data_IF_790932892311
#
_entry.id   IF_790932892311
#
_cell.length_a   1.000
_cell.length_b   1.000
_cell.length_c   1.000
_cell.angle_alpha   90.00
_cell.angle_beta   90.00
_cell.angle_gamma   90.00
#
_symmetry.space_group_name_H-M   'P 1'
#
loop_
_entity.id
_entity.type
_entity.pdbx_description
1 polymer ?
#
# COMPACT_ATOMS: atom_id res chain seq x y z
N UNK A 1 -23.27 13.21 -35.02
CA UNK A 1 -24.20 12.77 -34.06
C UNK A 1 -24.26 13.56 -33.40
N UNK A 2 -25.05 14.90 -33.16
CA UNK A 2 -24.89 15.83 -31.96
C UNK A 2 -24.93 15.29 -30.60
N UNK A 3 -23.19 15.51 -29.32
CA UNK A 3 -23.63 15.26 -28.17
C UNK A 3 -24.18 16.54 -28.13
N UNK A 4 -25.51 16.27 -27.28
CA UNK A 4 -26.90 16.93 -27.19
C UNK A 4 -26.41 17.36 -25.23
N UNK A 5 -26.02 18.74 -24.94
CA UNK A 5 -25.23 19.22 -24.15
C UNK A 5 -25.73 19.16 -22.75
N UNK A 6 -27.53 19.01 -22.49
CA UNK A 6 -28.43 18.93 -21.71
C UNK A 6 -28.38 17.16 -21.04
N UNK A 7 -27.60 16.30 -21.71
CA UNK A 7 -27.05 15.11 -21.02
C UNK A 7 -25.75 15.76 -20.18
N UNK A 8 -25.11 16.53 -20.37
CA UNK A 8 -23.79 16.84 -19.57
C UNK A 8 -24.27 17.44 -18.63
N UNK A 9 -25.22 18.57 -18.72
CA UNK A 9 -25.86 19.27 -17.04
C UNK A 9 -26.40 18.00 -16.67
N UNK A 10 -27.07 17.40 -16.96
CA UNK A 10 -28.26 16.54 -15.55
C UNK A 10 -27.39 15.87 -15.03
N UNK A 11 -25.88 14.68 -15.81
CA UNK A 11 -24.88 13.90 -14.89
C UNK A 11 -24.06 14.91 -13.98
N UNK A 12 -23.73 16.24 -13.97
CA UNK A 12 -22.91 17.41 -13.06
C UNK A 12 -24.25 17.89 -12.17
N UNK A 13 -25.83 17.69 -12.55
CA UNK A 13 -26.41 18.37 -11.04
C UNK A 13 -26.68 16.52 -10.05
N UNK A 14 -26.46 15.77 -10.54
CA UNK A 14 -26.61 14.57 -9.82
C UNK A 14 -25.57 13.77 -9.09
N UNK A 15 -23.99 14.55 -9.57
CA UNK A 15 -23.18 14.61 -8.99
C UNK A 15 -22.70 15.63 -7.82
N UNK A 16 -23.65 16.86 -8.24
CA UNK A 16 -23.76 17.55 -6.71
C UNK A 16 -24.16 17.34 -5.78
N UNK A 17 -25.28 16.57 -5.43
CA UNK A 17 -25.96 15.83 -4.40
C UNK A 17 -26.09 14.73 -3.89
N UNK A 18 -24.78 14.29 -4.42
CA UNK A 18 -23.94 13.16 -3.83
C UNK A 18 -23.31 14.18 -2.40
N UNK A 19 -23.35 13.98 -0.83
CA UNK A 19 -22.99 14.37 -0.04
C UNK A 19 -21.69 13.94 0.27
N UNK A 20 -20.76 14.72 0.41
CA UNK A 20 -19.36 15.25 0.19
C UNK A 20 -19.00 13.37 0.46
N UNK A 21 -18.41 12.69 -0.12
CA UNK A 21 -17.81 11.16 0.62
C UNK A 21 -16.82 11.84 1.63
N UNK A 22 -16.95 11.99 2.92
CA UNK A 22 -16.55 12.79 4.04
C UNK A 22 -14.72 12.02 4.19
N UNK A 23 -14.42 13.01 3.63
CA UNK A 23 -12.84 13.06 3.23
C UNK A 23 -12.17 12.02 4.50
N UNK A 24 -11.51 11.22 4.81
CA UNK A 24 -11.26 10.77 5.89
C UNK A 24 -10.41 11.60 6.59
N UNK A 25 -10.49 11.77 7.85
CA UNK A 25 -9.89 13.02 8.78
C UNK A 25 -8.30 12.34 8.35
N UNK A 26 -7.20 13.36 8.10
CA UNK A 26 -5.90 13.01 8.36
C UNK A 26 -5.36 12.19 9.58
N UNK A 27 -6.50 12.67 10.60
CA UNK A 27 -6.15 11.30 11.90
C UNK A 27 -6.51 10.14 11.58
N UNK A 28 -7.60 9.95 11.00
CA UNK A 28 -8.04 8.43 10.53
C UNK A 28 -7.07 7.95 9.59
N UNK A 29 -6.46 8.53 8.30
CA UNK A 29 -5.34 8.14 7.67
C UNK A 29 -3.91 7.85 8.17
N UNK A 30 -3.27 8.84 9.41
CA UNK A 30 -2.39 8.23 10.45
C UNK A 30 -2.32 7.54 11.50
N UNK A 31 -3.58 7.20 11.81
CA UNK A 31 -4.29 5.93 12.89
C UNK A 31 -4.19 4.61 11.78
N UNK A 32 -4.63 4.47 10.56
CA UNK A 32 -4.50 3.54 9.85
C UNK A 32 -3.44 3.29 9.41
N UNK A 33 -2.03 3.99 9.07
CA UNK A 33 -0.61 3.65 9.11
C UNK A 33 -0.14 2.86 9.77
N UNK A 34 -0.73 3.39 11.72
CA UNK A 34 -0.16 2.66 12.42
C UNK A 34 -0.30 1.10 13.03
N UNK A 35 -2.29 1.25 11.93
CA UNK A 35 -2.66 -0.01 12.53
C UNK A 35 -2.18 -1.31 11.29
N UNK A 36 -1.78 -0.75 10.05
CA UNK A 36 -1.60 -1.36 9.55
C UNK A 36 0.40 -2.06 9.43
N UNK A 37 0.88 -0.72 9.77
CA UNK A 37 2.51 -0.98 10.41
C UNK A 37 2.63 -1.98 11.78
N UNK A 38 1.46 -1.51 12.73
CA UNK A 38 1.78 -2.73 13.37
C UNK A 38 1.23 -4.18 13.27
N UNK A 39 0.01 -4.32 12.54
CA UNK A 39 -0.06 -5.68 11.93
C UNK A 39 0.64 -6.42 11.23
N UNK A 40 1.98 -5.72 10.44
CA UNK A 40 2.78 -6.20 9.73
C UNK A 40 3.81 -6.78 10.60
N UNK A 41 4.05 -5.66 11.58
CA UNK A 41 5.17 -6.57 12.85
C UNK A 41 5.00 -7.28 13.75
N UNK A 42 3.38 -7.15 13.50
CA UNK A 42 3.02 -8.51 15.12
C UNK A 42 3.02 -9.96 14.31
N UNK A 43 2.49 -9.85 12.99
CA UNK A 43 2.81 -11.13 11.62
C UNK A 43 3.86 -11.46 11.43
N UNK A 44 5.08 -10.99 11.39
CA UNK A 44 6.16 -11.10 10.90
C UNK A 44 7.25 -10.83 11.75
N UNK A 45 6.90 -11.13 13.05
CA UNK A 45 7.98 -10.98 14.22
C UNK A 45 8.82 -12.35 14.37
N UNK A 46 9.85 -12.11 14.41
CA UNK A 46 10.84 -13.24 14.32
C UNK A 46 11.63 -13.48 13.00
N UNK A 47 11.28 -12.76 12.18
CA UNK A 47 11.79 -13.10 11.16
C UNK A 47 12.47 -12.03 10.51
N UNK A 48 13.11 -11.75 11.00
CA UNK A 48 14.50 -10.26 11.09
C UNK A 48 14.11 -9.08 10.14
N UNK A 49 12.24 -8.78 10.17
CA UNK A 49 11.81 -8.21 9.45
C UNK A 49 10.69 -6.92 10.22
N UNK A 50 11.02 -5.75 9.85
CA UNK A 50 10.66 -4.34 10.76
C UNK A 50 9.75 -3.76 9.81
N UNK A 51 8.37 -3.35 9.87
CA UNK A 51 7.85 -2.27 9.26
C UNK A 51 8.13 -1.12 9.85
N UNK A 52 8.49 0.27 9.47
CA UNK A 52 8.35 1.22 9.82
C UNK A 52 7.53 2.61 9.18
N UNK A 53 7.51 3.83 9.76
CA UNK A 53 7.02 4.93 8.99
C UNK A 53 8.02 5.36 7.90
N UNK A 54 7.50 5.50 6.98
CA UNK A 54 8.28 6.14 6.11
C UNK A 54 9.04 7.79 6.66
N UNK A 55 10.73 7.82 6.00
CA UNK A 55 11.03 9.40 6.64
C UNK A 55 10.55 10.59 5.45
N UNK A 56 10.53 11.72 5.36
CA UNK A 56 10.08 13.07 4.83
C UNK A 56 10.34 12.85 3.75
N UNK A 57 11.48 12.53 3.77
CA UNK A 57 13.02 12.67 2.73
C UNK A 57 12.18 10.89 1.43
N UNK A 58 11.88 10.05 2.60
CA UNK A 58 11.62 8.68 1.32
C UNK A 58 10.28 8.77 0.70
N UNK A 59 8.95 10.11 1.81
CA UNK A 59 8.16 9.76 1.07
C UNK A 59 7.92 10.98 -0.06
N UNK A 60 8.36 12.05 0.00
CA UNK A 60 8.67 13.29 -0.81
C UNK A 60 9.47 12.67 -1.96
N UNK A 61 10.23 11.56 -2.29
CA UNK A 61 10.98 11.17 -3.44
C UNK A 61 12.12 11.94 -4.21
N UNK A 62 12.74 11.08 -4.72
CA UNK A 62 13.78 11.90 -5.93
C UNK A 62 12.55 11.74 -7.21
N UNK A 63 12.16 12.72 -7.90
CA UNK A 63 10.92 12.85 -9.35
C UNK A 63 11.58 11.67 -10.40
N UNK A 64 12.46 11.28 -10.12
CA UNK A 64 12.91 10.29 -11.59
C UNK A 64 13.67 8.79 -10.84
N UNK A 65 13.00 8.51 -9.34
CA UNK A 65 13.29 7.20 -8.76
C UNK A 65 12.07 6.63 -8.32
N UNK A 66 11.17 7.48 -8.38
CA UNK A 66 9.24 6.44 -7.96
C UNK A 66 9.24 6.85 -6.60
N UNK A 67 9.76 7.22 -5.46
CA UNK A 67 10.12 7.45 -4.21
C UNK A 67 8.57 8.49 -3.82
N UNK A 68 7.76 8.85 -4.90
CA UNK A 68 6.48 9.97 -3.86
C UNK A 68 5.52 8.71 -3.70
N UNK A 69 4.95 9.40 -2.67
CA UNK A 69 3.93 8.63 -2.01
C UNK A 69 4.16 6.95 -1.16
N UNK A 70 5.35 7.73 -0.49
CA UNK A 70 5.34 6.41 0.49
C UNK A 70 5.18 6.32 2.10
N UNK A 71 4.56 5.57 2.71
CA UNK A 71 3.85 5.94 3.92
C UNK A 71 4.48 4.82 5.03
N UNK A 72 5.20 3.83 4.47
CA UNK A 72 6.12 2.49 5.18
C UNK A 72 7.29 2.09 4.19
N UNK A 73 8.53 1.32 5.05
CA UNK A 73 9.35 0.63 4.41
C UNK A 73 9.77 -0.61 5.33
N UNK A 74 9.37 -1.46 4.65
CA UNK A 74 9.45 -2.72 4.87
C UNK A 74 11.08 -3.24 5.07
N UNK A 75 11.51 -3.51 6.27
CA UNK A 75 13.14 -3.59 5.78
C UNK A 75 13.27 -5.19 6.19
N UNK A 76 14.39 -5.91 5.43
CA UNK A 76 14.45 -7.59 5.74
C UNK A 76 16.03 -7.27 6.02
N UNK A 77 16.36 -8.00 7.60
CA UNK A 77 17.75 -7.44 7.97
C UNK A 77 18.31 -6.55 8.00
N UNK A 78 17.36 -5.37 8.41
CA UNK A 78 18.17 -3.75 8.51
C UNK A 78 18.46 -3.68 7.28
N UNK A 79 17.65 -3.99 6.28
CA UNK A 79 17.36 -3.37 4.49
C UNK A 79 16.42 -3.11 4.40
N UNK A 80 16.15 -1.98 3.11
CA UNK A 80 14.84 -1.73 2.64
C UNK A 80 14.80 -3.01 1.58
N UNK A 81 13.42 -3.68 1.97
CA UNK A 81 13.23 -4.72 1.06
C UNK A 81 11.57 -4.16 0.12
N UNK A 82 10.73 -3.22 0.77
CA UNK A 82 9.53 -3.37 -0.04
C UNK A 82 9.20 -1.58 0.48
N UNK A 83 8.38 -0.85 0.09
CA UNK A 83 8.15 0.40 0.07
C UNK A 83 6.84 0.36 0.19
N UNK A 84 5.84 0.62 1.00
CA UNK A 84 4.51 0.73 0.86
C UNK A 84 3.52 1.70 0.97
N UNK A 85 2.64 2.24 0.26
CA UNK A 85 1.56 3.32 0.23
C UNK A 85 0.60 2.53 0.57
N UNK A 86 -0.29 3.42 1.48
CA UNK A 86 -1.48 3.39 2.27
C UNK A 86 -2.44 4.43 1.97
N UNK A 87 -3.68 3.38 1.49
CA UNK A 87 -4.98 4.49 1.55
C UNK A 87 -6.00 3.98 2.00
N UNK A 88 -6.44 4.72 2.96
CA UNK A 88 -8.16 4.81 3.47
C UNK A 88 -9.65 5.05 2.40
N UNK A 89 -9.07 4.88 1.52
CA UNK A 89 -9.56 5.92 0.18
C UNK A 89 -11.23 4.82 -0.10
N UNK A 90 -12.38 5.04 -0.04
CA UNK A 90 -13.39 4.16 -0.06
C UNK A 90 -13.30 4.24 -1.32
N UNK A 91 -13.33 5.12 -2.02
CA UNK A 91 -13.56 5.70 -3.21
C UNK A 91 -12.67 4.39 -4.08
N UNK A 92 -13.52 3.56 -4.87
CA UNK A 92 -12.88 2.74 -6.26
C UNK A 92 -12.08 3.81 -7.22
N UNK A 93 -12.33 4.48 -7.54
CA UNK A 93 -11.51 5.20 -8.73
C UNK A 93 -10.22 5.90 -7.90
N UNK A 94 -10.15 6.11 -6.88
CA UNK A 94 -9.14 7.00 -6.00
C UNK A 94 -8.61 5.20 -5.66
N UNK A 95 -8.13 4.28 -5.01
CA UNK A 95 -7.83 3.10 -5.21
C UNK A 95 -7.34 2.88 -6.56
N UNK A 96 -8.33 3.18 -7.61
CA UNK A 96 -7.64 2.55 -8.80
C UNK A 96 -7.15 3.26 -9.45
N UNK A 97 -6.81 4.89 -9.20
CA UNK A 97 -5.91 5.99 -9.54
C UNK A 97 -4.08 5.45 -8.82
N UNK A 98 -4.83 5.38 -7.49
CA UNK A 98 -3.26 5.24 -6.71
C UNK A 98 -2.45 3.95 -7.40
N UNK A 99 -3.57 2.74 -7.25
CA UNK A 99 -2.59 1.25 -8.05
C UNK A 99 -2.01 1.65 -9.51
N UNK A 100 -3.00 2.66 -10.26
CA UNK A 100 -2.62 3.01 -11.91
C UNK A 100 -1.18 3.78 -11.63
N UNK A 101 -1.20 4.49 -10.34
CA UNK A 101 0.44 5.35 -9.99
C UNK A 101 1.48 4.16 -10.00
N UNK A 102 1.15 3.39 -8.91
CA UNK A 102 2.14 2.23 -9.08
C UNK A 102 2.45 1.77 -9.92
N UNK A 103 1.47 1.46 -11.46
CA UNK A 103 2.06 0.82 -12.50
C UNK A 103 3.29 1.65 -13.03
N UNK A 104 3.40 2.99 -13.19
CA UNK A 104 4.00 3.49 -13.60
C UNK A 104 5.31 3.51 -13.04
N UNK A 105 5.53 3.64 -11.93
CA UNK A 105 7.02 3.27 -11.25
C UNK A 105 7.13 2.42 -9.80
N UNK A 106 6.78 1.25 -10.44
CA UNK A 106 6.58 -0.16 -9.73
C UNK A 106 8.10 -0.01 -8.63
N UNK A 107 9.16 0.35 -8.89
CA UNK A 107 10.10 -0.15 -7.87
C UNK A 107 10.50 1.74 -8.14
N UNK A 108 11.42 1.29 -6.42
CA UNK A 108 11.57 2.91 -5.76
C UNK A 108 13.23 2.44 -5.30
N UNK A 109 14.13 3.35 -5.90
CA UNK A 109 15.41 3.54 -5.30
C UNK A 109 15.11 4.41 -3.97
N UNK A 110 15.68 4.29 -2.75
CA UNK A 110 15.18 5.03 -1.51
C UNK A 110 17.15 5.88 -1.68
N UNK A 111 17.31 6.63 -0.86
CA UNK A 111 18.42 7.66 -0.93
C UNK A 111 19.83 6.29 -0.48
N UNK A 112 19.33 5.85 0.20
CA UNK A 112 20.74 5.20 0.92
C UNK A 112 20.97 3.86 0.15
N UNK A 113 20.35 3.64 -1.09
CA UNK A 113 20.46 2.19 -2.06
C UNK A 113 21.62 3.15 -3.11
N UNK A 114 22.60 2.57 -2.88
CA UNK A 114 23.84 2.18 -4.26
C UNK A 114 22.75 2.51 -5.41
N UNK A 115 23.45 2.82 -6.54
CA UNK A 115 22.78 2.70 -8.20
C UNK A 115 22.85 1.38 -8.75
N UNK A 116 23.95 0.75 -8.42
CA UNK A 116 23.93 -0.76 -8.36
C UNK A 116 23.49 -1.73 -8.02
N UNK A 117 22.38 -1.32 -6.97
CA UNK A 117 21.72 -2.16 -6.02
C UNK A 117 20.24 -2.23 -6.88
N UNK A 118 19.62 -3.42 -6.94
CA UNK A 118 17.79 -3.37 -7.42
C UNK A 118 17.34 -2.76 -7.09
N UNK A 119 16.71 -1.58 -7.47
CA UNK A 119 15.24 -0.88 -6.92
C UNK A 119 14.79 -1.95 -6.41
N UNK A 120 13.62 -1.80 -4.91
CA UNK A 120 12.66 -2.46 -4.41
C UNK A 120 11.33 -2.27 -4.68
N UNK A 121 10.33 -2.73 -4.81
CA UNK A 121 9.14 -2.68 -5.24
C UNK A 121 8.23 -2.11 -4.47
N UNK A 122 7.68 -1.36 -4.87
CA UNK A 122 6.49 -0.54 -4.38
C UNK A 122 4.90 -1.30 -4.28
N UNK A 123 4.05 -1.20 -3.14
CA UNK A 123 2.99 -2.20 -3.04
C UNK A 123 2.00 -1.13 -2.33
N UNK A 124 0.58 -1.26 -2.51
CA UNK A 124 -0.36 -0.38 -2.36
C UNK A 124 -1.25 -1.42 -1.33
N UNK A 125 -1.41 -0.57 0.13
CA UNK A 125 -2.37 -1.37 0.98
C UNK A 125 -3.12 -0.50 1.34
N UNK A 126 -4.66 -1.27 1.29
CA UNK A 126 -5.89 -0.30 1.35
C UNK A 126 -6.59 -0.94 2.72
N UNK A 127 -7.46 -0.33 3.66
CA UNK A 127 -8.00 -0.98 4.50
C UNK A 127 -8.77 0.09 4.90
N UNK A 128 -9.96 -0.16 5.15
CA UNK A 128 -11.28 0.27 5.31
C UNK A 128 -11.26 1.17 7.20
N UNK A 129 -11.76 2.43 6.88
CA UNK A 129 -12.17 3.05 8.23
C UNK A 129 -12.88 2.52 9.13
N UNK A 130 -13.28 1.85 8.86
CA UNK A 130 -14.29 1.59 9.73
C UNK A 130 -13.48 -0.06 10.40
N UNK A 131 -12.70 -0.26 9.55
CA UNK A 131 -11.93 -1.65 10.07
C UNK A 131 -10.40 -0.77 11.36
N UNK A 132 -10.56 0.26 10.66
CA UNK A 132 -9.33 0.97 11.76
C UNK A 132 -10.25 1.29 13.00
N UNK A 133 -10.94 1.94 12.81
CA UNK A 133 -11.69 2.37 13.78
C UNK A 133 -12.58 1.10 15.13
N UNK A 134 -12.92 -0.05 14.38
CA UNK A 134 -12.89 -1.39 15.14
C UNK A 134 -11.94 -1.56 15.79
N UNK A 135 -10.71 -1.52 15.57
CA UNK A 135 -9.17 -2.05 15.93
C UNK A 135 -9.30 -1.28 16.69
N UNK A 136 -9.41 0.00 16.72
CA UNK A 136 -9.36 1.12 17.91
C UNK A 136 -9.70 0.91 18.81
N UNK A 137 -11.16 0.37 18.95
CA UNK A 137 -12.01 -0.33 19.88
C UNK A 137 -11.31 -1.22 20.88
N UNK A 138 -10.96 -2.25 19.79
CA UNK A 138 -10.31 -3.38 20.83
C UNK A 138 -9.06 -4.25 20.23
N UNK A 139 -7.75 -3.43 20.50
CA UNK A 139 -6.76 -3.63 19.70
C UNK A 139 -5.93 -5.01 19.74
N UNK A 140 -6.56 -5.60 19.55
CA UNK A 140 -5.53 -6.80 19.22
C UNK A 140 -5.97 -7.53 17.97
N UNK A 141 -4.99 -8.03 17.30
CA UNK A 141 -5.25 -8.19 15.60
C UNK A 141 -5.69 -9.86 15.31
N UNK A 142 -5.23 -10.58 16.60
CA UNK A 142 -6.33 -11.84 16.90
C UNK A 142 -7.93 -11.65 16.66
N UNK A 143 -8.46 -10.80 17.11
CA UNK A 143 -9.65 -10.15 16.74
C UNK A 143 -9.73 -9.55 15.93
N UNK A 144 -9.23 -9.43 15.13
CA UNK A 144 -9.73 -8.44 13.63
C UNK A 144 -8.49 -9.15 12.36
N UNK A 145 -8.92 -10.81 12.45
CA UNK A 145 -7.68 -10.85 11.49
C UNK A 145 -8.53 -10.89 9.83
N UNK A 146 -9.44 -10.40 9.34
CA UNK A 146 -9.70 -9.39 8.20
C UNK A 146 -8.57 -8.23 7.78
N UNK A 147 -8.07 -8.02 9.07
CA UNK A 147 -7.03 -6.78 8.48
C UNK A 147 -5.74 -7.47 7.97
N UNK A 148 -5.25 -8.27 8.75
CA UNK A 148 -4.05 -9.41 8.28
C UNK A 148 -4.18 -9.90 6.77
N UNK A 149 -5.66 -10.15 6.94
CA UNK A 149 -6.29 -10.97 5.47
C UNK A 149 -5.97 -9.91 4.39
N UNK A 150 -6.55 -8.69 4.75
CA UNK A 150 -6.88 -7.55 3.98
C UNK A 150 -5.33 -7.15 3.54
N UNK A 151 -3.93 -6.70 4.18
CA UNK A 151 -2.81 -6.31 4.32
C UNK A 151 -2.17 -6.92 3.04
N UNK A 152 -2.25 -9.00 3.83
CA UNK A 152 -1.78 -10.09 3.09
C UNK A 152 -1.74 -9.81 1.12
N UNK A 153 -3.66 -9.50 1.23
CA UNK A 153 -3.80 -9.79 -0.50
C UNK A 153 -3.48 -8.74 -1.49
N UNK A 154 -3.68 -7.55 -0.43
CA UNK A 154 -3.47 -6.55 -0.89
C UNK A 154 -1.68 -6.32 -1.56
N UNK A 155 -1.14 -6.75 -0.89
CA UNK A 155 0.65 -6.71 -0.78
C UNK A 155 0.91 -7.81 -1.97
N UNK A 156 0.52 -8.95 -1.73
CA UNK A 156 0.54 -10.00 -2.55
C UNK A 156 0.01 -9.71 -4.17
N UNK A 157 -1.45 -8.86 -4.34
CA UNK A 157 -1.45 -8.49 -5.23
C UNK A 157 -0.73 -7.78 -6.02
N UNK A 158 -0.11 -7.24 -5.43
CA UNK A 158 0.90 -5.52 -5.84
C UNK A 158 1.96 -6.20 -6.46
N UNK A 159 2.54 -7.34 -5.78
CA UNK A 159 3.73 -7.90 -6.25
C UNK A 159 3.76 -9.22 -7.41
N UNK A 160 2.42 -9.47 -7.31
CA UNK A 160 1.92 -10.99 -8.59
C UNK A 160 1.51 -9.49 -10.04
N UNK A 161 1.39 -8.65 -9.70
CA UNK A 161 1.54 -7.53 -10.78
C UNK A 161 3.15 -6.72 -11.09
N UNK A 162 3.42 -6.59 -10.05
CA UNK A 162 5.33 -6.11 -10.30
C UNK A 162 6.09 -7.41 -11.05
N UNK A 163 5.48 -8.28 -11.10
CA UNK A 163 6.39 -9.77 -11.21
C UNK A 163 6.16 -9.58 -13.05
N UNK A 164 4.46 -9.70 -12.92
CA UNK A 164 3.85 -9.77 -14.81
C UNK A 164 4.17 -8.81 -15.51
N UNK A 165 5.26 -7.32 -15.03
CA UNK A 165 5.45 -6.20 -14.97
C UNK A 165 6.44 -5.67 -15.90
N UNK A 166 7.58 -6.25 -15.16
CA UNK A 166 8.85 -6.27 -15.22
C UNK A 166 9.73 -6.96 -16.04
N UNK A 167 10.67 -6.31 -16.79
CA UNK A 167 11.28 -7.32 -17.67
C UNK A 167 12.90 -7.39 -17.04
N UNK A 168 12.99 -6.91 -15.64
CA UNK A 168 14.90 -7.21 -15.49
C UNK A 168 14.51 -8.28 -14.56
N UNK A 169 15.57 -9.29 -14.54
CA UNK A 169 15.66 -10.41 -13.93
C UNK A 169 15.74 -10.72 -12.05
N UNK A 170 16.45 -9.04 -12.02
CA UNK A 170 16.86 -9.27 -10.52
C UNK A 170 15.76 -8.07 -9.37
N UNK A 171 14.99 -7.70 -10.28
CA UNK A 171 13.77 -7.23 -9.78
C UNK A 171 12.38 -7.90 -9.73
N UNK A 172 12.50 -9.16 -10.34
CA UNK A 172 11.61 -10.54 -10.64
C UNK A 172 12.16 -11.24 -9.30
N UNK A 173 13.44 -11.50 -9.31
CA UNK A 173 14.09 -12.25 -8.11
C UNK A 173 13.35 -11.50 -6.59
N UNK A 174 13.72 -10.22 -6.41
CA UNK A 174 13.46 -9.43 -5.45
C UNK A 174 11.59 -9.68 -5.47
N UNK A 175 10.50 -9.34 -6.27
CA UNK A 175 9.63 -9.19 -5.58
C UNK A 175 9.21 -11.18 -5.68
N UNK A 176 9.55 -12.01 -6.36
CA UNK A 176 9.38 -13.74 -5.59
C UNK A 176 10.07 -13.62 -4.45
N UNK A 177 10.77 -13.48 -3.69
CA UNK A 177 11.87 -13.10 -2.58
C UNK A 177 10.38 -12.92 -1.51
N UNK A 178 9.75 -11.71 -1.66
CA UNK A 178 8.80 -11.56 -1.00
C UNK A 178 7.80 -11.88 -0.87
N UNK A 179 7.10 -12.63 -1.99
CA UNK A 179 6.47 -13.53 -2.50
C UNK A 179 6.64 -14.60 -1.01
N UNK A 180 7.21 -15.51 -0.98
CA UNK A 180 7.76 -16.72 -0.61
C UNK A 180 7.62 -16.16 0.83
N UNK A 181 8.08 -14.85 1.37
CA UNK A 181 8.53 -14.53 2.82
C UNK A 181 6.79 -14.55 3.44
N UNK A 182 6.00 -13.52 2.50
CA UNK A 182 4.25 -13.68 2.67
C UNK A 182 3.69 -15.25 2.70
N UNK A 183 3.99 -15.79 1.60
CA UNK A 183 3.32 -17.07 1.90
C UNK A 183 3.56 -17.81 3.34
N UNK A 184 4.61 -17.70 3.97
CA UNK A 184 5.30 -18.56 5.09
C UNK A 184 4.53 -17.77 6.29
N UNK A 185 3.82 -16.81 6.34
CA UNK A 185 3.46 -15.67 7.30
C UNK A 185 1.80 -16.07 7.82
N UNK A 186 1.53 -17.28 7.45
CA UNK A 186 0.21 -17.59 7.99
C UNK A 186 0.23 -19.08 8.42
N UNK A 187 0.89 -19.53 9.01
CA UNK A 187 1.00 -20.72 9.55
C UNK A 187 1.20 -20.67 10.89
N UNK A 188 -0.09 -19.69 11.70
CA UNK A 188 0.44 -20.01 13.40
C UNK A 188 -0.59 -21.18 13.85
N UNK A 189 0.61 -22.18 14.31
CA UNK A 189 0.30 -23.07 15.07
C UNK A 189 -0.59 -23.20 15.76
N UNK A 190 -1.65 -23.10 16.12
CA UNK A 190 -2.53 -23.26 17.51
C UNK A 190 -1.91 -24.45 18.08
#
# INVERSE_FOLDING_TARGET
MSSNPENSYIRNIDNRNLPPRKAVSEELARKAEGVIIGCLNEQLKGKNIEVRPATPTEDSGHKDEGGKQIDAVLNIAGKAGMCIQITTARDPDVQRKKLMQLKENPFVRLEEMKREETPIPKVVVSINPEEVTSFLGDSSFSKHPQIWAKIKSDITNSLLYVLNITKNEKEKAKAQELLILLADSGTTEH
#
